data_IF_690902705239
#
_entry.id   IF_690902705239
#
_cell.length_a   1.000
_cell.length_b   1.000
_cell.length_c   1.000
_cell.angle_alpha   90.00
_cell.angle_beta   90.00
_cell.angle_gamma   90.00
#
_symmetry.space_group_name_H-M   'P 1'
#
loop_
_entity.id
_entity.type
_entity.pdbx_description
1 polymer ?
#
# COMPACT_ATOMS: atom_id res chain seq x y z
N UNK A 1 14.03 6.99 44.10
CA UNK A 1 12.90 7.07 44.24
C UNK A 1 12.30 8.09 43.57
N UNK A 2 11.94 7.53 41.85
CA UNK A 2 11.03 7.81 41.39
C UNK A 2 10.92 7.48 39.96
N UNK A 3 9.91 6.71 40.03
CA UNK A 3 9.79 5.51 38.60
C UNK A 3 9.09 6.48 37.66
N UNK A 4 9.23 6.51 36.57
CA UNK A 4 8.70 7.73 35.15
C UNK A 4 8.18 6.13 34.74
N UNK A 5 6.88 6.02 34.53
CA UNK A 5 5.89 5.28 33.62
C UNK A 5 6.26 5.88 32.00
N UNK A 6 6.64 4.88 31.05
CA UNK A 6 6.31 4.85 29.97
C UNK A 6 5.04 4.54 29.37
N UNK A 7 4.63 5.57 28.19
CA UNK A 7 3.08 5.75 28.02
C UNK A 7 3.33 4.63 26.67
N UNK A 8 2.48 3.55 27.15
CA UNK A 8 2.12 2.05 26.66
C UNK A 8 0.86 2.06 25.60
N UNK A 9 0.13 3.40 25.90
CA UNK A 9 -1.41 3.48 25.41
C UNK A 9 -1.12 4.66 24.55
N UNK A 10 -0.91 3.91 23.40
CA UNK A 10 -1.11 4.91 21.95
C UNK A 10 -1.15 4.40 20.89
N UNK A 11 -1.38 2.85 20.23
CA UNK A 11 -0.94 2.19 19.41
C UNK A 11 -2.41 1.49 18.86
N UNK A 12 -3.59 1.27 19.99
CA UNK A 12 -4.36 0.32 19.70
C UNK A 12 -5.57 0.68 19.13
N UNK A 13 -5.82 2.24 18.34
CA UNK A 13 -7.04 2.54 17.88
C UNK A 13 -7.19 2.38 16.67
N UNK A 14 -6.87 2.60 15.91
CA UNK A 14 -6.75 2.85 14.34
C UNK A 14 -7.44 1.19 13.49
N UNK A 15 -6.92 -0.08 13.97
CA UNK A 15 -6.82 -1.16 13.28
C UNK A 15 -8.82 -1.40 13.55
N UNK A 16 -9.43 -1.38 14.87
CA UNK A 16 -11.12 -1.68 15.44
C UNK A 16 -12.17 -0.70 14.38
N UNK A 17 -11.94 0.11 13.69
CA UNK A 17 -13.03 0.74 13.25
C UNK A 17 -13.29 0.20 11.39
N UNK A 18 -12.53 -0.73 11.15
CA UNK A 18 -12.37 -1.56 9.56
C UNK A 18 -13.47 -2.71 9.70
N UNK A 19 -13.76 -2.82 10.43
CA UNK A 19 -14.60 -4.51 10.82
C UNK A 19 -15.81 -4.44 11.03
N UNK A 20 -16.03 -3.47 11.38
CA UNK A 20 -18.29 -2.80 11.62
C UNK A 20 -19.15 -2.51 10.44
N UNK A 21 -18.32 -3.07 9.64
CA UNK A 21 -19.63 -2.44 8.54
C UNK A 21 -19.96 -3.09 7.12
N UNK A 22 -19.77 -4.91 7.76
CA UNK A 22 -20.61 -5.71 6.36
C UNK A 22 -21.56 -6.97 7.28
N UNK A 23 -22.40 -6.31 8.07
CA UNK A 23 -23.26 -7.44 8.55
C UNK A 23 -24.77 -6.88 9.08
N UNK A 24 -25.58 -6.59 7.94
CA UNK A 24 -27.12 -6.53 8.19
C UNK A 24 -27.77 -5.98 6.54
N UNK A 25 -28.47 -6.87 5.88
CA UNK A 25 -29.72 -7.21 5.30
C UNK A 25 -29.38 -8.63 4.67
N UNK A 26 -30.70 -9.27 4.96
CA UNK A 26 -31.67 -10.05 4.52
C UNK A 26 -32.58 -10.73 5.00
N UNK A 27 -33.63 -10.49 5.48
CA UNK A 27 -34.54 -11.42 5.63
C UNK A 27 -36.23 -10.92 4.74
N UNK A 28 -36.48 -12.03 4.08
CA UNK A 28 -38.21 -11.90 3.90
C UNK A 28 -38.26 -13.38 3.00
N UNK A 29 -38.77 -14.24 3.64
CA UNK A 29 -39.39 -15.35 3.26
C UNK A 29 -40.50 -15.66 2.07
N UNK A 30 -40.93 -16.18 1.08
CA UNK A 30 -41.65 -16.65 0.33
C UNK A 30 -42.10 -18.01 0.12
N UNK A 31 -43.29 -18.33 0.58
CA UNK A 31 -43.93 -19.78 0.39
C UNK A 31 -43.05 -21.22 -0.55
N UNK A 32 -43.18 -22.30 0.27
CA UNK A 32 -43.55 -23.80 -0.74
C UNK A 32 -44.20 -24.48 0.51
N UNK A 33 -44.88 -25.49 -0.69
CA UNK A 33 -45.52 -26.49 0.28
C UNK A 33 -44.46 -27.80 0.66
N UNK A 34 -45.86 -27.88 1.82
CA UNK A 34 -45.33 -28.68 3.35
C UNK A 34 -44.46 -30.12 2.86
N UNK A 35 -44.59 -30.84 1.71
CA UNK A 35 -43.96 -31.80 1.18
C UNK A 35 -42.45 -31.55 0.64
N UNK A 36 -42.44 -30.37 0.17
CA UNK A 36 -41.41 -30.00 -0.63
C UNK A 36 -40.52 -29.31 0.35
N UNK A 37 -41.15 -28.81 1.54
CA UNK A 37 -40.61 -28.09 2.86
C UNK A 37 -40.04 -28.99 3.58
N UNK A 38 -40.46 -30.47 3.88
CA UNK A 38 -39.64 -31.62 4.32
C UNK A 38 -38.79 -31.88 3.72
N UNK A 39 -39.04 -32.44 2.42
CA UNK A 39 -37.86 -32.52 1.56
C UNK A 39 -36.72 -31.16 1.13
N UNK A 40 -36.79 -29.79 1.50
CA UNK A 40 -35.55 -29.36 2.15
C UNK A 40 -35.29 -29.40 2.97
N UNK A 41 -35.65 -29.41 4.15
CA UNK A 41 -35.55 -29.76 5.40
C UNK A 41 -34.48 -30.87 5.66
N UNK A 42 -34.78 -31.84 5.37
CA UNK A 42 -33.93 -33.15 5.15
C UNK A 42 -32.96 -32.84 4.29
N UNK A 43 -32.48 -32.19 3.25
CA UNK A 43 -31.72 -32.06 2.50
C UNK A 43 -30.88 -30.61 2.93
N UNK A 44 -31.31 -30.02 3.95
CA UNK A 44 -30.65 -28.76 4.63
C UNK A 44 -29.88 -29.19 6.00
N UNK A 45 -30.17 -30.25 6.45
CA UNK A 45 -30.02 -31.42 7.64
C UNK A 45 -29.44 -32.00 6.95
N UNK A 46 -28.34 -32.69 6.10
CA UNK A 46 -27.78 -33.71 5.33
C UNK A 46 -26.87 -32.85 4.96
N UNK A 47 -26.84 -31.49 4.33
CA UNK A 47 -25.97 -30.55 4.00
C UNK A 47 -24.95 -30.04 5.18
N UNK A 48 -25.73 -29.53 6.34
CA UNK A 48 -25.48 -28.75 7.59
C UNK A 48 -24.73 -30.26 7.90
N UNK A 49 -25.02 -31.62 8.21
CA UNK A 49 -24.27 -32.53 9.09
C UNK A 49 -23.33 -33.01 8.01
N UNK A 50 -22.77 -33.02 6.84
CA UNK A 50 -21.68 -32.91 5.72
C UNK A 50 -20.75 -31.74 5.98
N UNK A 51 -21.32 -30.45 6.46
CA UNK A 51 -20.51 -29.21 6.68
C UNK A 51 -20.31 -29.52 7.83
N UNK A 52 -20.83 -30.06 8.93
CA UNK A 52 -20.32 -29.99 10.04
C UNK A 52 -19.31 -31.21 10.37
N UNK A 53 -19.46 -32.37 9.59
CA UNK A 53 -18.17 -33.63 9.53
C UNK A 53 -17.08 -32.95 8.65
N UNK A 54 -17.02 -31.93 7.65
CA UNK A 54 -16.01 -31.89 7.20
C UNK A 54 -15.28 -30.56 7.75
N UNK A 55 -16.18 -29.93 8.73
CA UNK A 55 -15.27 -28.71 9.68
C UNK A 55 -14.78 -29.65 10.54
N UNK A 56 -15.29 -30.55 11.27
CA UNK A 56 -14.74 -31.47 12.25
C UNK A 56 -13.46 -32.59 11.67
N UNK A 57 -13.50 -32.76 10.31
CA UNK A 57 -12.31 -33.23 9.94
C UNK A 57 -11.03 -32.60 10.22
N UNK A 58 -11.54 -31.19 9.06
CA UNK A 58 -10.83 -29.94 9.01
C UNK A 58 -10.33 -29.83 9.89
N UNK A 59 -10.50 -29.73 11.34
CA UNK A 59 -10.38 -29.32 12.92
C UNK A 59 -9.32 -30.53 13.06
N UNK A 60 -9.77 -31.78 13.12
CA UNK A 60 -8.64 -32.85 13.39
C UNK A 60 -7.45 -32.53 12.69
N UNK A 61 -6.91 -32.79 11.52
CA UNK A 61 -5.90 -32.67 10.81
C UNK A 61 -5.11 -31.11 11.22
N UNK A 62 -5.79 -30.21 11.76
CA UNK A 62 -5.06 -29.06 11.92
C UNK A 62 -4.41 -28.81 13.21
N UNK A 63 -5.40 -29.98 13.70
CA UNK A 63 -4.48 -30.61 15.50
C UNK A 63 -3.68 -30.92 15.41
N UNK A 64 -3.51 -32.40 14.69
CA UNK A 64 -2.85 -33.04 14.57
C UNK A 64 -0.97 -32.67 13.83
N UNK A 65 -1.48 -31.39 12.89
CA UNK A 65 -0.22 -30.67 12.69
C UNK A 65 0.28 -30.03 13.13
N UNK A 66 -0.17 -29.37 14.15
CA UNK A 66 0.20 -28.29 15.39
C UNK A 66 0.53 -29.55 16.47
N UNK A 67 0.38 -30.21 16.70
CA UNK A 67 1.04 -31.23 17.51
C UNK A 67 2.25 -31.68 17.35
N UNK A 68 2.00 -32.12 15.59
CA UNK A 68 3.63 -32.44 15.66
C UNK A 68 4.62 -31.58 15.13
N UNK A 69 4.15 -29.95 15.28
CA UNK A 69 5.03 -29.21 15.15
C UNK A 69 5.66 -29.04 16.71
N UNK A 70 4.63 -28.90 17.39
CA UNK A 70 5.21 -28.85 19.04
C UNK A 70 6.33 -30.21 19.22
N UNK A 71 6.05 -31.14 19.07
CA UNK A 71 7.08 -32.73 19.13
C UNK A 71 8.27 -31.67 18.35
N UNK A 72 8.48 -31.19 16.84
CA UNK A 72 9.56 -31.23 16.56
C UNK A 72 10.31 -29.57 17.33
N UNK A 73 9.79 -28.86 17.80
CA UNK A 73 10.04 -27.77 18.66
C UNK A 73 10.88 -28.15 19.61
N UNK A 74 9.85 -29.17 20.21
CA UNK A 74 10.34 -29.28 22.11
C UNK A 74 11.97 -30.81 21.61
N UNK A 75 11.89 -31.61 20.57
CA UNK A 75 13.19 -31.81 20.64
C UNK A 75 14.29 -31.38 20.14
N UNK A 76 14.12 -30.34 19.16
CA UNK A 76 15.05 -29.34 18.86
C UNK A 76 15.37 -28.61 20.10
N UNK A 77 14.71 -28.40 21.03
CA UNK A 77 14.91 -27.73 22.41
C UNK A 77 15.75 -28.37 23.34
N UNK A 78 15.47 -29.38 23.67
CA UNK A 78 16.24 -30.55 23.89
C UNK A 78 17.71 -30.62 23.87
N UNK A 79 17.60 -31.11 22.62
CA UNK A 79 18.54 -31.13 21.60
C UNK A 79 19.98 -29.78 21.71
N UNK A 80 19.43 -28.50 22.79
CA UNK A 80 19.97 -27.07 22.75
C UNK A 80 20.01 -26.54 21.37
N UNK A 81 19.44 -27.10 20.58
CA UNK A 81 19.20 -26.46 18.60
C UNK A 81 18.44 -25.12 18.90
N UNK A 82 18.07 -24.16 19.45
CA UNK A 82 17.16 -23.08 19.78
C UNK A 82 16.93 -22.49 18.19
N UNK A 83 18.40 -22.20 17.93
CA UNK A 83 18.31 -21.91 16.80
C UNK A 83 17.03 -22.25 15.59
N UNK A 84 17.24 -23.53 15.45
CA UNK A 84 16.65 -24.53 14.54
C UNK A 84 15.18 -24.30 14.58
N UNK A 85 14.66 -24.24 15.98
CA UNK A 85 13.50 -24.37 16.77
C UNK A 85 13.11 -22.70 16.37
N UNK A 86 13.20 -21.96 16.73
CA UNK A 86 13.25 -20.67 16.05
C UNK A 86 12.20 -20.80 14.94
N UNK A 87 13.59 -20.71 13.79
CA UNK A 87 13.36 -21.09 12.43
C UNK A 87 12.30 -22.30 12.02
N UNK A 88 12.10 -22.96 12.54
CA UNK A 88 10.96 -24.36 12.29
C UNK A 88 9.79 -23.80 12.77
N UNK A 89 9.32 -22.76 13.67
CA UNK A 89 8.15 -21.84 14.50
C UNK A 89 8.10 -21.31 12.95
N UNK A 90 9.12 -20.33 13.00
CA UNK A 90 8.87 -19.06 12.26
C UNK A 90 8.44 -19.53 11.06
N UNK A 91 8.66 -20.76 9.81
CA UNK A 91 9.11 -21.21 8.61
C UNK A 91 7.41 -21.64 8.82
N UNK A 92 7.12 -22.54 9.51
CA UNK A 92 5.86 -22.92 9.92
C UNK A 92 4.49 -21.82 10.11
N UNK A 93 4.72 -20.94 10.96
CA UNK A 93 3.16 -19.80 11.44
C UNK A 93 3.46 -18.63 11.01
N UNK A 94 4.77 -17.68 10.53
CA UNK A 94 5.07 -16.99 10.28
C UNK A 94 5.03 -16.58 8.49
N UNK A 95 6.51 -17.57 7.58
CA UNK A 95 6.72 -17.17 6.90
C UNK A 95 6.33 -18.35 5.42
N UNK A 96 5.84 -18.79 5.93
CA UNK A 96 5.08 -20.12 5.30
C UNK A 96 3.58 -19.77 5.05
N UNK A 97 2.88 -18.98 5.85
CA UNK A 97 1.69 -18.85 6.18
C UNK A 97 0.69 -20.11 5.88
N UNK A 98 0.61 -21.23 5.64
CA UNK A 98 -0.20 -22.25 5.37
C UNK A 98 -1.32 -21.58 6.08
N UNK A 99 -2.09 -20.91 5.82
CA UNK A 99 -3.19 -20.19 6.21
C UNK A 99 -4.01 -20.82 6.84
N UNK A 100 -4.60 -22.45 6.91
CA UNK A 100 -4.84 -23.35 7.92
C UNK A 100 -4.76 -23.52 9.27
N UNK A 101 -2.99 -23.44 9.33
CA UNK A 101 -2.19 -23.78 10.91
C UNK A 101 -1.89 -22.61 11.70
N UNK A 102 -2.56 -22.46 13.05
CA UNK A 102 -2.62 -21.27 14.14
C UNK A 102 -1.17 -22.14 14.87
N UNK A 103 -0.44 -21.12 15.62
CA UNK A 103 0.24 -21.33 16.84
C UNK A 103 -0.25 -21.26 18.04
N UNK A 104 -0.93 -22.65 18.80
CA UNK A 104 -1.14 -22.63 19.79
C UNK A 104 -0.69 -22.03 21.34
N UNK A 105 -1.16 -21.74 22.35
CA UNK A 105 -0.55 -21.38 23.55
C UNK A 105 1.25 -21.98 23.12
N UNK A 106 0.41 -23.57 23.83
CA UNK A 106 2.28 -24.63 23.95
C UNK A 106 3.16 -23.67 22.79
N UNK A 107 2.98 -23.94 21.72
CA UNK A 107 4.14 -23.50 20.95
C UNK A 107 4.13 -22.40 20.60
N UNK A 108 4.02 -21.29 21.19
CA UNK A 108 4.17 -19.70 21.56
C UNK A 108 5.13 -20.12 22.85
N UNK A 109 4.56 -20.46 23.70
CA UNK A 109 5.45 -20.61 25.20
C UNK A 109 6.98 -21.26 24.78
N UNK A 110 6.96 -22.44 23.82
CA UNK A 110 8.29 -23.27 23.37
C UNK A 110 9.15 -21.89 22.41
N UNK A 111 8.32 -21.61 21.33
CA UNK A 111 8.60 -20.39 20.91
C UNK A 111 9.72 -19.36 21.75
N UNK A 112 8.63 -18.77 22.38
CA UNK A 112 9.77 -17.61 23.63
C UNK A 112 10.81 -18.54 24.39
N UNK A 113 10.61 -19.76 25.24
CA UNK A 113 11.65 -20.78 25.12
C UNK A 113 12.80 -20.97 24.80
N UNK A 114 12.47 -21.12 23.37
CA UNK A 114 13.84 -21.29 22.36
C UNK A 114 14.52 -19.42 21.85
N UNK A 115 13.93 -18.81 21.86
CA UNK A 115 14.04 -17.57 22.02
C UNK A 115 15.36 -17.00 23.03
N UNK A 116 14.35 -17.28 24.43
CA UNK A 116 15.09 -16.93 25.56
C UNK A 116 16.59 -17.66 25.58
N UNK A 117 16.50 -19.12 25.63
CA UNK A 117 17.89 -19.97 25.80
C UNK A 117 19.18 -19.56 24.90
N UNK A 118 18.70 -19.46 23.43
CA UNK A 118 19.09 -18.52 22.03
C UNK A 118 20.19 -17.21 22.79
N UNK A 119 19.50 -16.67 23.27
CA UNK A 119 19.62 -15.15 23.46
C UNK A 119 20.44 -15.28 24.78
N UNK A 120 20.38 -15.94 26.32
CA UNK A 120 21.07 -16.11 26.96
C UNK A 120 22.28 -16.87 26.81
N UNK A 121 22.46 -17.60 25.97
CA UNK A 121 24.33 -17.80 25.08
C UNK A 121 24.65 -17.20 23.83
N UNK A 122 24.22 -16.29 23.42
CA UNK A 122 24.73 -15.20 22.58
C UNK A 122 25.71 -14.26 22.90
N UNK A 123 26.80 -14.00 22.36
CA UNK A 123 27.48 -12.99 23.06
C UNK A 123 27.24 -11.33 22.27
N UNK A 124 26.73 -11.61 21.18
CA UNK A 124 26.16 -10.51 20.62
C UNK A 124 25.06 -10.44 20.11
N UNK A 125 24.67 -9.34 19.35
CA UNK A 125 23.19 -9.04 18.71
C UNK A 125 23.46 -8.48 17.05
N UNK A 126 22.92 -9.23 16.22
CA UNK A 126 23.88 -9.22 15.02
C UNK A 126 22.68 -8.46 13.95
N UNK A 127 22.43 -8.24 12.89
CA UNK A 127 21.90 -7.62 11.65
C UNK A 127 20.95 -9.12 11.44
N UNK A 128 21.45 -10.15 11.72
CA UNK A 128 20.45 -11.18 11.53
C UNK A 128 19.44 -11.63 12.32
N UNK A 129 20.52 -11.60 13.78
CA UNK A 129 19.17 -11.42 14.81
C UNK A 129 18.16 -10.55 14.95
N UNK A 130 18.54 -9.17 14.70
CA UNK A 130 17.32 -8.45 14.08
C UNK A 130 16.65 -9.19 13.19
N UNK A 131 16.89 -9.47 12.26
CA UNK A 131 16.30 -9.60 10.97
C UNK A 131 14.84 -11.00 12.00
N UNK A 132 15.83 -12.03 12.31
CA UNK A 132 15.37 -13.10 13.01
C UNK A 132 14.07 -12.77 14.21
N UNK A 133 14.23 -11.56 14.80
CA UNK A 133 13.18 -11.30 15.48
C UNK A 133 12.21 -10.29 15.20
N UNK A 134 12.51 -9.24 14.14
CA UNK A 134 11.61 -8.39 13.95
C UNK A 134 10.36 -8.76 12.96
N UNK A 135 9.78 -9.79 12.45
CA UNK A 135 8.72 -10.02 12.22
C UNK A 135 7.75 -10.31 13.00
N UNK A 136 7.86 -11.02 14.39
CA UNK A 136 7.30 -11.70 15.22
C UNK A 136 8.06 -11.27 16.56
N UNK A 137 8.36 -9.88 17.42
CA UNK A 137 8.60 -9.57 18.08
C UNK A 137 6.84 -9.15 18.52
N UNK A 138 5.79 -9.31 18.34
CA UNK A 138 4.71 -9.17 19.50
C UNK A 138 4.37 -10.30 19.92
N UNK A 139 5.26 -11.82 19.29
CA UNK A 139 4.40 -13.09 19.89
C UNK A 139 5.58 -13.25 21.28
N UNK A 140 6.69 -12.60 21.24
CA UNK A 140 7.41 -12.19 22.52
C UNK A 140 6.72 -11.69 23.90
N UNK A 141 6.77 -12.80 24.68
CA UNK A 141 6.85 -11.99 25.97
C UNK A 141 7.65 -11.27 26.70
N UNK A 142 7.02 -10.53 27.31
CA UNK A 142 7.99 -9.23 28.29
C UNK A 142 9.39 -9.53 29.22
N UNK A 143 9.31 -10.58 29.41
CA UNK A 143 10.59 -11.46 30.45
C UNK A 143 11.74 -11.42 29.06
N UNK A 144 11.18 -12.16 27.61
CA UNK A 144 12.42 -12.74 26.53
C UNK A 144 12.80 -11.38 26.17
N UNK A 145 11.81 -10.47 25.64
CA UNK A 145 12.08 -9.04 25.65
C UNK A 145 13.17 -8.17 26.01
N UNK A 146 12.99 -8.17 27.49
CA UNK A 146 13.37 -7.32 28.32
C UNK A 146 14.45 -7.91 28.48
N UNK A 147 14.95 -9.15 28.55
CA UNK A 147 16.48 -9.65 28.43
C UNK A 147 17.05 -9.57 27.56
N UNK A 148 16.54 -9.58 26.21
CA UNK A 148 17.16 -9.09 25.08
C UNK A 148 17.62 -7.77 25.16
N UNK A 149 16.82 -6.45 25.02
CA UNK A 149 17.01 -5.28 25.27
C UNK A 149 18.09 -4.70 26.69
N UNK A 150 17.99 -5.65 27.66
CA UNK A 150 19.08 -5.59 28.65
C UNK A 150 20.14 -6.17 28.33
N UNK A 151 20.36 -6.75 28.02
CA UNK A 151 22.26 -7.32 27.23
C UNK A 151 22.56 -6.63 26.19
N UNK A 152 21.87 -6.70 24.83
CA UNK A 152 22.09 -6.08 24.04
C UNK A 152 21.70 -4.35 23.71
N UNK A 153 21.53 -3.87 24.15
CA UNK A 153 21.23 -1.97 24.13
C UNK A 153 21.77 -1.24 22.79
N UNK A 154 23.00 -1.67 22.86
CA UNK A 154 23.61 -1.09 22.38
C UNK A 154 23.92 -0.88 20.89
N UNK A 155 23.85 -2.50 20.88
CA UNK A 155 24.26 -3.72 19.13
C UNK A 155 23.04 -3.11 18.26
N UNK A 156 21.45 -3.13 19.64
CA UNK A 156 20.05 -2.87 18.82
C UNK A 156 20.01 -1.36 18.53
N UNK A 157 20.66 -0.84 19.27
CA UNK A 157 20.70 1.12 18.52
C UNK A 157 21.74 1.58 17.28
N UNK A 158 22.63 0.72 17.54
CA UNK A 158 23.17 0.54 16.28
C UNK A 158 22.66 0.10 15.14
N UNK A 159 22.11 -1.27 15.29
CA UNK A 159 21.53 -1.65 13.97
C UNK A 159 20.17 -0.63 13.59
N UNK A 160 19.23 -0.17 14.53
CA UNK A 160 18.51 0.56 14.11
C UNK A 160 18.67 2.20 13.86
N UNK A 161 19.71 2.49 14.68
CA UNK A 161 20.01 3.65 13.61
C UNK A 161 20.42 3.31 12.28
N UNK A 162 21.54 2.54 12.10
CA UNK A 162 21.50 2.02 10.20
C UNK A 162 20.40 1.82 9.54
N UNK A 163 19.72 0.85 9.89
CA UNK A 163 18.85 1.02 9.41
C UNK A 163 17.75 2.58 8.41
N UNK A 164 17.42 3.52 10.42
CA UNK A 164 17.53 4.61 9.84
C UNK A 164 17.68 5.11 8.95
N UNK A 165 19.11 5.28 9.03
CA UNK A 165 20.09 6.03 8.05
C UNK A 165 19.79 5.86 6.69
N UNK A 166 20.06 4.59 6.29
CA UNK A 166 19.53 3.83 4.85
C UNK A 166 17.95 4.40 4.66
N UNK A 167 17.41 4.07 5.43
CA UNK A 167 15.52 4.57 4.90
C UNK A 167 15.74 6.08 4.97
N UNK A 168 16.49 7.04 5.32
CA UNK A 168 16.37 8.23 5.41
C UNK A 168 16.90 8.91 4.00
N UNK A 169 18.26 7.89 4.05
CA UNK A 169 19.37 8.46 2.39
C UNK A 169 18.14 7.97 1.01
N UNK A 170 16.97 6.97 1.15
CA UNK A 170 16.39 6.71 0.26
C UNK A 170 15.00 7.30 0.02
N UNK A 171 14.84 8.35 0.91
CA UNK A 171 14.08 8.76 1.39
C UNK A 171 14.22 9.96 0.34
N UNK A 172 15.08 10.74 0.86
CA UNK A 172 15.98 11.98 -0.15
C UNK A 172 16.12 11.55 -1.75
N UNK A 173 16.80 10.59 -1.95
CA UNK A 173 17.08 9.91 -3.36
C UNK A 173 15.42 9.95 -3.93
N UNK A 174 14.51 9.60 -3.50
CA UNK A 174 13.33 9.59 -4.05
C UNK A 174 12.67 11.07 -4.22
N UNK A 175 12.76 11.96 -2.83
CA UNK A 175 12.37 13.33 -3.19
C UNK A 175 13.04 13.62 -3.88
N UNK A 176 14.36 13.76 -4.23
CA UNK A 176 15.35 14.73 -5.54
C UNK A 176 15.19 14.22 -7.18
N UNK A 177 14.65 12.75 -7.14
CA UNK A 177 14.26 12.32 -8.36
C UNK A 177 12.77 12.73 -8.55
N UNK A 178 11.66 13.21 -7.93
CA UNK A 178 10.39 13.73 -8.39
C UNK A 178 10.78 15.05 -8.11
N UNK A 179 11.47 15.85 -7.76
CA UNK A 179 11.87 17.29 -8.03
C UNK A 179 12.53 17.51 -9.35
N UNK A 180 13.90 16.69 -9.27
CA UNK A 180 14.10 17.14 -10.68
C UNK A 180 12.99 16.61 -12.08
N UNK A 181 12.19 15.60 -11.88
CA UNK A 181 11.17 14.89 -12.80
C UNK A 181 10.36 16.19 -13.13
N UNK A 182 9.82 16.27 -11.92
CA UNK A 182 8.72 17.78 -11.70
C UNK A 182 9.46 19.18 -12.71
N UNK A 183 10.57 19.59 -12.41
CA UNK A 183 11.25 20.13 -13.16
C UNK A 183 10.94 20.63 -14.31
N UNK A 184 11.92 18.92 -14.78
CA UNK A 184 11.87 18.84 -16.16
C UNK A 184 10.53 19.09 -17.37
N UNK A 185 9.77 18.16 -16.42
CA UNK A 185 8.34 18.39 -17.12
C UNK A 185 7.62 19.29 -17.54
N UNK A 186 7.95 20.47 -15.74
CA UNK A 186 7.51 22.17 -15.94
C UNK A 186 7.98 23.06 -17.08
N UNK A 187 9.62 22.73 -17.68
CA UNK A 187 10.12 23.05 -18.59
C UNK A 187 10.00 22.68 -20.12
N UNK A 188 9.61 21.40 -20.33
CA UNK A 188 9.34 20.95 -21.49
C UNK A 188 7.73 21.25 -21.64
N UNK A 189 6.86 21.44 -20.74
CA UNK A 189 5.47 22.05 -20.53
C UNK A 189 5.87 23.26 -21.00
N UNK A 190 6.49 24.57 -20.68
CA UNK A 190 6.62 25.98 -21.17
C UNK A 190 7.53 25.89 -22.43
N UNK A 191 8.21 25.20 -22.44
CA UNK A 191 8.74 24.80 -24.35
C UNK A 191 7.42 24.71 -25.16
N UNK A 192 6.77 23.86 -24.80
CA UNK A 192 5.87 23.85 -25.82
C UNK A 192 4.61 24.87 -25.74
N UNK A 193 4.56 25.42 -24.49
CA UNK A 193 3.42 26.78 -24.78
C UNK A 193 4.37 27.80 -25.60
N UNK A 194 5.57 27.99 -25.24
CA UNK A 194 5.87 28.80 -26.41
C UNK A 194 6.17 28.93 -27.54
N UNK A 195 6.55 27.25 -28.14
CA UNK A 195 6.81 26.69 -29.53
C UNK A 195 4.86 26.93 -29.99
N UNK A 196 3.81 26.62 -28.84
CA UNK A 196 2.22 26.58 -29.48
C UNK A 196 2.76 28.39 -29.82
N UNK A 197 2.73 29.12 -29.36
CA UNK A 197 2.56 30.85 -29.81
C UNK A 197 3.46 31.14 -30.66
N UNK A 198 4.48 30.18 -31.70
CA UNK A 198 4.67 30.64 -32.92
C UNK A 198 3.64 30.15 -33.86
N UNK A 199 2.84 29.67 -34.03
CA UNK A 199 1.52 29.27 -34.45
C UNK A 199 0.22 30.37 -34.54
N UNK A 200 -0.06 30.62 -35.99
CA UNK A 200 -1.48 31.38 -35.97
C UNK A 200 -2.17 29.79 -36.50
N UNK A 201 -3.16 29.74 -36.41
CA UNK A 201 -4.27 28.36 -37.26
C UNK A 201 -5.56 28.87 -37.43
N UNK A 202 -6.09 28.36 -38.32
CA UNK A 202 -7.61 28.39 -38.48
C UNK A 202 -8.88 28.19 -37.13
N UNK A 203 -9.79 28.96 -37.08
CA UNK A 203 -10.47 28.34 -36.06
C UNK A 203 -10.32 29.49 -34.79
N UNK A 204 -9.10 29.74 -34.54
CA UNK A 204 -7.98 30.80 -33.22
C UNK A 204 -9.38 32.29 -33.78
N UNK A 205 -9.68 32.47 -31.73
CA UNK A 205 -10.51 33.97 -31.99
C UNK A 205 -9.50 35.21 -32.21
N UNK A 206 -9.89 36.39 -32.18
CA UNK A 206 -8.75 37.34 -32.32
C UNK A 206 -8.08 37.69 -31.16
N UNK A 207 -8.51 37.31 -29.80
CA UNK A 207 -7.37 37.49 -28.60
C UNK A 207 -6.39 36.11 -28.79
N UNK A 208 -6.82 35.23 -29.04
CA UNK A 208 -6.02 33.80 -28.88
C UNK A 208 -5.00 34.17 -30.03
N UNK A 209 -5.00 34.93 -31.43
CA UNK A 209 -3.78 35.20 -32.24
C UNK A 209 -3.37 36.12 -31.88
N UNK A 210 -3.67 37.92 -31.23
CA UNK A 210 -2.62 38.71 -30.41
C UNK A 210 -2.47 37.93 -29.30
N UNK A 211 -2.42 36.74 -28.49
CA UNK A 211 -1.48 35.86 -27.50
C UNK A 211 -0.68 34.79 -28.24
N UNK A 212 -0.37 35.20 -29.39
CA UNK A 212 0.79 34.34 -30.21
C UNK A 212 1.63 35.65 -30.19
N UNK A 213 3.09 35.24 -30.36
CA UNK A 213 4.23 35.60 -30.96
C UNK A 213 3.98 36.67 -32.31
N UNK A 214 2.73 36.58 -32.71
CA UNK A 214 2.77 37.46 -33.91
C UNK A 214 1.99 38.41 -33.49
N UNK A 215 1.31 38.65 -32.24
CA UNK A 215 1.00 40.16 -31.71
C UNK A 215 -0.05 40.81 -32.10
N UNK A 216 -0.12 42.31 -32.34
CA UNK A 216 -0.99 42.77 -32.88
C UNK A 216 -0.88 43.04 -34.73
N UNK A 217 -1.39 43.03 -35.21
CA UNK A 217 -1.69 43.26 -36.75
C UNK A 217 -0.92 44.75 -36.80
N UNK A 218 -0.82 45.38 -37.98
CA UNK A 218 0.01 46.25 -39.05
C UNK A 218 -1.30 47.00 -39.29
N UNK A 219 -2.67 46.69 -39.64
CA UNK A 219 -3.48 47.02 -40.32
C UNK A 219 -4.85 46.14 -40.12
N UNK A 220 -6.08 46.47 -39.67
CA UNK A 220 -7.19 46.19 -39.64
C UNK A 220 -8.19 46.70 -40.53
N UNK A 221 -8.63 46.04 -41.59
CA UNK A 221 -9.41 46.54 -42.44
C UNK A 221 -11.09 45.97 -41.51
N UNK A 222 -12.22 46.61 -41.35
CA UNK A 222 -12.94 46.30 -40.80
C UNK A 222 -14.52 46.24 -41.67
N UNK A 223 -15.33 44.90 -41.69
CA UNK A 223 -16.81 45.33 -42.64
C UNK A 223 -17.69 44.77 -41.25
N UNK A 224 -18.77 45.71 -41.10
CA UNK A 224 -19.81 45.34 -40.84
C UNK A 224 -21.57 45.42 -41.65
N UNK A 225 -21.88 44.10 -41.97
CA UNK A 225 -23.35 44.06 -42.67
C UNK A 225 -24.07 43.44 -41.52
N UNK A 226 -25.25 43.79 -42.11
CA UNK A 226 -26.50 43.24 -41.55
C UNK A 226 -26.37 41.46 -41.43
N UNK A 227 -25.28 40.65 -42.01
CA UNK A 227 -25.06 39.29 -41.72
C UNK A 227 -23.88 39.11 -40.62
N UNK A 228 -23.23 39.59 -40.32
CA UNK A 228 -22.36 39.68 -39.62
C UNK A 228 -21.34 40.64 -39.93
N UNK A 229 -19.48 40.16 -38.96
CA UNK A 229 -18.38 41.26 -39.06
C UNK A 229 -17.16 40.50 -39.51
N UNK A 230 -16.79 40.63 -40.82
CA UNK A 230 -15.56 40.39 -41.32
C UNK A 230 -14.62 41.15 -41.10
N UNK A 231 -13.06 40.47 -41.10
CA UNK A 231 -12.00 41.50 -40.52
C UNK A 231 -11.49 41.18 -41.44
N UNK A 232 -10.08 41.91 -41.91
CA UNK A 232 -8.86 41.23 -42.46
C UNK A 232 -7.65 42.01 -41.63
N UNK A 233 -6.92 41.26 -41.13
CA UNK A 233 -5.68 41.43 -40.54
C UNK A 233 -3.99 41.46 -41.14
N UNK A 234 -3.16 42.34 -41.30
CA UNK A 234 -2.44 42.40 -42.35
C UNK A 234 -0.83 42.60 -41.57
N UNK A 235 -0.21 41.28 -41.56
CA UNK A 235 0.57 40.74 -41.11
C UNK A 235 1.80 41.07 -42.14
N UNK A 236 2.60 42.13 -41.95
CA UNK A 236 3.70 42.21 -43.63
C UNK A 236 4.94 41.82 -42.68
N UNK A 237 5.33 41.63 -41.48
CA UNK A 237 6.77 40.99 -41.34
C UNK A 237 6.89 39.72 -41.24
N UNK A 238 5.27 38.92 -41.65
CA UNK A 238 5.30 37.76 -41.50
C UNK A 238 4.61 37.09 -43.43
N UNK A 239 4.38 38.30 -44.43
CA UNK A 239 3.59 38.33 -45.52
C UNK A 239 2.53 37.62 -45.43
N UNK A 240 1.65 37.53 -44.69
CA UNK A 240 0.30 36.99 -44.31
C UNK A 240 -1.00 38.23 -44.05
N UNK A 241 -1.83 37.28 -44.52
CA UNK A 241 -2.81 37.99 -43.85
C UNK A 241 -3.63 36.94 -43.92
N UNK A 242 -4.47 37.68 -42.79
CA UNK A 242 -5.45 36.98 -41.74
C UNK A 242 -7.34 37.29 -41.77
N UNK A 243 -8.05 36.42 -41.91
CA UNK A 243 -9.48 36.80 -42.61
C UNK A 243 -10.34 36.50 -41.06
N UNK A 244 -11.25 36.76 -40.72
CA UNK A 244 -12.09 36.82 -39.29
C UNK A 244 -12.93 36.63 -39.92
N UNK A 245 -13.85 35.84 -39.40
CA UNK A 245 -15.50 35.98 -39.47
C UNK A 245 -16.18 35.81 -38.00
N UNK A 246 -17.19 36.92 -37.53
CA UNK A 246 -17.57 37.31 -36.11
C UNK A 246 -16.13 37.05 -35.32
N UNK A 247 -15.21 37.41 -35.42
CA UNK A 247 -13.97 37.07 -34.35
C UNK A 247 -13.09 35.69 -34.69
N UNK A 248 -14.01 34.98 -34.98
CA UNK A 248 -13.37 33.63 -35.33
C UNK A 248 -12.04 33.55 -36.83
N UNK A 249 -10.98 33.10 -37.01
CA UNK A 249 -9.67 33.19 -38.18
C UNK A 249 -10.55 32.10 -39.06
N UNK A 250 -10.76 32.28 -40.15
CA UNK A 250 -11.04 31.30 -41.18
C UNK A 250 -10.52 31.39 -42.19
N UNK A 251 -9.34 32.22 -42.32
CA UNK A 251 -8.53 32.05 -43.57
C UNK A 251 -7.49 32.60 -43.25
N UNK A 252 -6.22 31.85 -43.69
CA UNK A 252 -4.51 32.38 -43.71
C UNK A 252 -4.42 32.63 -45.04
N UNK A 253 -3.62 33.72 -46.00
CA UNK A 253 -3.28 33.81 -46.81
C UNK A 253 -1.82 34.08 -47.24
N UNK A 254 -0.74 33.76 -48.02
CA UNK A 254 0.48 33.38 -47.85
C UNK A 254 0.75 34.33 -49.57
#
# INVERSE_FOLDING_TARGET
>A
MRKNKVNVVKVSNQYKKLIMLTLCLLTLVGCTNEETKKKLEENEELIETKQTEEISVEDQKRQEKAETVEKSIVKLIEEENYLDAITHYKNTFIQTADSEIKPTEKTIELYNLAVQKYFEKAETFDYYDYILLSLDMEKLNENVTSLIYQKFSTDIEEIEAFIQKGKDETRERIANYKAERAEREAKEQAKRIEESKNRVYIGMTKEQVLATNWGEPDDINRTITSYGTSEQWVYSAYGKYLYFEDGILVTIQD
#
